data_IF_460057818326
#
_entry.id   IF_460057818326
#
_cell.length_a   1.000
_cell.length_b   1.000
_cell.length_c   1.000
_cell.angle_alpha   90.00
_cell.angle_beta   90.00
_cell.angle_gamma   90.00
#
_symmetry.space_group_name_H-M   'P 1'
#
loop_
_entity.id
_entity.type
_entity.pdbx_description
1 polymer ?
#
# COMPACT_ATOMS: atom_id res chain seq x y z
N UNK A 1 0.49 46.85 -4.78
CA UNK A 1 -0.09 45.67 -4.17
C UNK A 1 -1.29 45.12 -3.82
N UNK A 2 -2.24 45.82 -4.28
CA UNK A 2 -3.65 45.24 -3.53
C UNK A 2 -4.18 44.00 -3.91
N UNK A 3 -3.65 43.24 -3.04
CA UNK A 3 -4.01 41.69 -3.38
C UNK A 3 -5.12 41.42 -2.20
N UNK A 4 -5.60 42.00 -1.47
CA UNK A 4 -6.56 42.54 -1.01
C UNK A 4 -8.47 42.22 -0.84
N UNK A 5 -9.16 42.70 -1.89
CA UNK A 5 -10.68 42.43 -1.49
C UNK A 5 -11.26 41.85 -2.34
N UNK A 6 -11.33 41.18 -3.05
CA UNK A 6 -12.50 40.16 -3.84
C UNK A 6 -12.23 39.04 -3.62
N UNK A 7 -12.23 38.30 -2.51
CA UNK A 7 -12.11 37.27 -1.83
C UNK A 7 -13.63 36.65 -1.56
N UNK A 8 -14.21 36.05 -1.74
CA UNK A 8 -15.71 35.74 -1.11
C UNK A 8 -15.96 35.35 0.41
N UNK A 9 -17.45 35.57 0.57
CA UNK A 9 -17.53 35.81 2.43
C UNK A 9 -16.81 34.49 2.89
N UNK A 10 -16.82 33.85 2.19
CA UNK A 10 -16.31 31.75 2.62
C UNK A 10 -15.00 31.60 2.69
N UNK A 11 -14.49 32.40 1.81
CA UNK A 11 -12.89 32.28 1.71
C UNK A 11 -12.40 33.53 2.32
N UNK A 12 -12.66 34.26 2.98
CA UNK A 12 -12.57 35.04 4.12
C UNK A 12 -12.61 34.49 5.21
N UNK A 13 -13.71 33.76 5.79
CA UNK A 13 -13.74 33.04 6.86
C UNK A 13 -13.13 32.02 7.08
N UNK A 14 -12.81 30.57 6.17
CA UNK A 14 -11.54 29.95 6.00
C UNK A 14 -10.16 30.59 6.48
N UNK A 15 -9.45 31.90 5.75
CA UNK A 15 -8.44 32.30 6.17
C UNK A 15 -8.21 33.10 6.94
N UNK A 16 -9.36 33.59 8.11
CA UNK A 16 -9.47 33.64 9.30
C UNK A 16 -9.63 32.30 10.97
N UNK A 17 -9.74 31.41 9.91
CA UNK A 17 -9.71 30.02 10.70
C UNK A 17 -7.98 29.69 10.69
N UNK A 18 -7.74 29.53 9.77
CA UNK A 18 -6.07 28.99 9.17
C UNK A 18 -5.55 30.35 10.09
N UNK A 19 -5.92 31.64 9.95
CA UNK A 19 -4.91 32.30 10.87
C UNK A 19 -5.20 31.84 12.26
N UNK A 20 -6.38 31.43 13.32
CA UNK A 20 -6.16 31.36 14.26
C UNK A 20 -5.97 30.21 14.45
N UNK A 21 -5.30 29.37 13.93
CA UNK A 21 -5.03 27.92 14.04
C UNK A 21 -3.56 28.18 14.20
N UNK A 22 -2.56 29.71 13.48
CA UNK A 22 -1.34 30.16 13.83
C UNK A 22 -0.82 29.53 12.47
N UNK A 23 -1.39 28.79 11.65
CA UNK A 23 -1.27 28.89 9.56
C UNK A 23 -0.89 30.08 9.42
N UNK A 24 0.35 31.41 8.96
CA UNK A 24 0.74 32.35 8.20
C UNK A 24 0.67 31.87 6.99
N UNK A 25 1.27 30.81 6.71
CA UNK A 25 2.08 30.24 5.00
C UNK A 25 1.20 29.14 4.78
N UNK A 26 0.19 29.49 3.44
CA UNK A 26 -0.31 28.54 2.86
C UNK A 26 -0.62 28.62 1.27
N UNK A 27 -0.47 27.63 0.46
CA UNK A 27 -1.06 28.02 -0.67
C UNK A 27 -2.50 27.97 -0.72
N UNK A 28 -2.86 28.94 -2.15
CA UNK A 28 -3.73 29.39 -2.13
C UNK A 28 -4.81 28.85 -2.46
N UNK A 29 -4.70 27.29 -3.34
CA UNK A 29 -5.11 25.83 -3.81
C UNK A 29 -6.03 25.54 -2.37
N UNK A 30 -5.44 25.80 -1.26
CA UNK A 30 -6.22 25.30 0.09
C UNK A 30 -6.63 25.48 0.44
N UNK A 31 -7.47 27.15 0.09
CA UNK A 31 -8.98 27.81 0.85
C UNK A 31 -10.06 27.10 -0.07
N UNK A 32 -9.59 26.98 -1.11
CA UNK A 32 -10.41 26.29 -2.49
C UNK A 32 -10.86 24.92 -2.35
N UNK A 33 -10.06 24.28 -1.69
CA UNK A 33 -10.12 22.67 -0.79
C UNK A 33 -10.72 23.10 0.05
N UNK A 34 -10.82 23.81 1.12
CA UNK A 34 -10.95 23.85 2.25
C UNK A 34 -12.84 23.77 2.44
N UNK A 35 -12.80 24.91 1.23
CA UNK A 35 -14.15 25.53 0.50
C UNK A 35 -15.23 24.12 -0.08
N UNK A 36 -14.55 23.67 -1.07
CA UNK A 36 -14.81 22.09 -2.02
C UNK A 36 -15.25 21.44 -0.78
N UNK A 37 -14.83 21.06 0.25
CA UNK A 37 -14.37 19.99 1.07
C UNK A 37 -15.68 19.94 2.32
N UNK A 38 -16.11 21.61 2.45
CA UNK A 38 -16.98 22.34 3.45
C UNK A 38 -18.39 21.78 2.47
N UNK A 39 -18.70 22.55 1.97
CA UNK A 39 -19.78 22.62 0.89
C UNK A 39 -20.63 20.98 0.65
N UNK A 40 -19.11 20.31 0.31
CA UNK A 40 -19.28 18.48 0.15
C UNK A 40 -19.96 18.23 1.09
N UNK A 41 -19.57 18.30 2.60
CA UNK A 41 -19.78 17.78 3.67
C UNK A 41 -21.20 18.17 4.27
N UNK A 42 -21.07 19.17 4.11
CA UNK A 42 -22.91 20.43 4.28
C UNK A 42 -23.80 19.77 3.62
N UNK A 43 -23.22 19.24 2.43
CA UNK A 43 -24.11 18.95 1.26
C UNK A 43 -24.68 17.21 1.51
N UNK A 44 -23.85 16.66 1.83
CA UNK A 44 -24.08 15.55 2.21
C UNK A 44 -24.75 14.87 3.82
N UNK A 45 -24.46 15.99 4.89
CA UNK A 45 -25.28 15.84 5.90
C UNK A 45 -26.47 15.87 5.76
N UNK A 46 -26.96 17.06 4.97
CA UNK A 46 -28.02 17.77 5.01
C UNK A 46 -29.29 16.27 3.75
N UNK A 47 -28.45 15.84 2.93
CA UNK A 47 -28.74 14.72 2.01
C UNK A 47 -29.21 13.86 3.17
N UNK A 48 -28.69 13.19 3.75
CA UNK A 48 -28.62 12.05 5.02
C UNK A 48 -29.90 12.32 6.01
N UNK A 49 -29.62 13.67 6.04
CA UNK A 49 -31.17 14.24 7.35
C UNK A 49 -32.28 14.54 6.57
N UNK A 50 -32.31 14.53 5.31
CA UNK A 50 -33.57 14.78 4.07
C UNK A 50 -34.52 13.53 4.32
N UNK A 51 -33.12 12.42 3.95
CA UNK A 51 -33.62 10.35 4.45
C UNK A 51 -34.37 10.18 5.45
N UNK A 52 -33.90 11.21 7.12
CA UNK A 52 -34.50 10.40 7.94
C UNK A 52 -35.54 11.45 8.39
N UNK A 53 -35.51 12.95 7.90
CA UNK A 53 -36.64 13.58 7.88
C UNK A 53 -38.50 12.49 7.04
N UNK A 54 -37.49 12.28 5.84
CA UNK A 54 -38.76 11.86 4.97
C UNK A 54 -39.36 10.47 6.04
N UNK A 55 -38.33 9.57 6.17
CA UNK A 55 -38.58 8.03 7.03
C UNK A 55 -39.36 7.90 8.33
N UNK A 56 -39.45 9.58 8.67
CA UNK A 56 -39.86 9.94 10.09
C UNK A 56 -41.25 10.60 9.80
N UNK A 57 -41.52 10.80 8.15
CA UNK A 57 -42.71 11.19 7.78
C UNK A 57 -43.22 12.86 8.04
N UNK A 58 -41.68 13.66 8.33
CA UNK A 58 -41.97 15.03 8.33
C UNK A 58 -41.39 15.76 7.24
N UNK A 59 -42.53 17.10 7.12
CA UNK A 59 -42.19 17.96 6.18
C UNK A 59 -40.99 18.67 6.19
N UNK A 60 -40.20 18.61 6.78
CA UNK A 60 -39.26 19.91 7.19
C UNK A 60 -37.87 19.26 8.66
N UNK A 61 -36.80 19.59 8.12
CA UNK A 61 -35.53 18.98 8.57
C UNK A 61 -35.40 19.49 9.67
N UNK A 62 -36.06 18.64 11.02
CA UNK A 62 -35.68 18.76 12.60
C UNK A 62 -33.84 18.84 12.89
N UNK A 63 -33.65 19.18 14.12
CA UNK A 63 -31.96 19.27 14.67
C UNK A 63 -31.61 17.76 14.81
N UNK A 64 -32.88 17.51 14.66
CA UNK A 64 -32.51 16.48 15.45
C UNK A 64 -32.22 14.78 13.95
N UNK A 65 -32.26 15.28 13.13
CA UNK A 65 -32.21 14.41 11.85
C UNK A 65 -30.53 14.86 11.49
N UNK A 66 -30.33 16.33 11.52
CA UNK A 66 -29.36 16.55 11.69
C UNK A 66 -27.54 16.05 12.18
N UNK A 67 -27.87 15.62 13.93
CA UNK A 67 -27.55 15.00 14.87
C UNK A 67 -27.24 13.61 14.26
N UNK A 68 -28.05 12.71 13.81
CA UNK A 68 -27.89 11.44 13.82
C UNK A 68 -27.77 11.34 12.25
N UNK A 69 -27.37 12.31 10.79
CA UNK A 69 -26.88 12.18 10.20
C UNK A 69 -25.21 12.42 10.28
N UNK A 70 -25.21 13.36 10.78
CA UNK A 70 -23.51 13.27 11.43
C UNK A 70 -23.06 11.80 12.46
N UNK A 71 -23.58 11.65 13.26
CA UNK A 71 -23.53 10.54 14.12
C UNK A 71 -23.01 9.28 13.04
N UNK A 72 -23.82 8.86 12.06
CA UNK A 72 -23.61 8.27 11.05
C UNK A 72 -22.22 8.24 10.35
N UNK A 73 -22.42 9.47 9.83
CA UNK A 73 -21.34 10.03 9.08
C UNK A 73 -19.76 9.93 10.00
N UNK A 74 -20.06 10.26 11.08
CA UNK A 74 -18.50 10.31 12.08
C UNK A 74 -18.34 8.62 12.41
N UNK A 75 -19.00 7.78 12.21
CA UNK A 75 -18.75 6.53 12.54
C UNK A 75 -18.11 5.88 11.36
N UNK A 76 -18.00 5.99 9.95
CA UNK A 76 -17.29 5.60 9.14
C UNK A 76 -16.47 6.53 8.29
N UNK A 77 -16.09 8.11 8.37
CA UNK A 77 -15.13 8.87 7.70
C UNK A 77 -14.25 9.13 8.16
N UNK A 78 -14.45 9.38 9.84
CA UNK A 78 -12.91 9.60 10.73
C UNK A 78 -13.17 8.65 11.56
N UNK A 79 -11.46 8.39 11.36
CA UNK A 79 -10.47 7.85 12.67
C UNK A 79 -10.86 8.20 13.50
N UNK A 80 -11.19 7.71 14.25
CA UNK A 80 -11.34 8.08 16.06
C UNK A 80 -10.23 7.50 16.84
N UNK A 81 -9.25 8.12 17.51
CA UNK A 81 -8.32 7.74 18.15
C UNK A 81 -8.73 6.24 18.83
N UNK A 82 -8.40 5.15 18.82
CA UNK A 82 -8.63 3.96 19.79
C UNK A 82 -8.63 4.33 20.81
N UNK A 83 -9.52 3.93 21.84
CA UNK A 83 -9.80 3.54 23.41
C UNK A 83 -8.50 3.74 24.09
N UNK A 84 -8.04 4.11 25.41
CA UNK A 84 -6.58 4.00 25.90
C UNK A 84 -7.02 2.28 26.51
N UNK A 85 -7.81 2.16 26.64
CA UNK A 85 -7.65 0.53 27.16
C UNK A 85 -7.62 -0.13 26.24
N UNK A 86 -8.52 -0.01 24.84
CA UNK A 86 -8.32 -1.39 24.19
C UNK A 86 -6.57 -1.61 23.81
N UNK A 87 -6.07 -0.07 23.49
CA UNK A 87 -4.68 0.00 23.24
C UNK A 87 -3.71 -1.09 24.27
N UNK A 88 -4.59 -0.88 25.58
CA UNK A 88 -3.58 -1.08 26.53
C UNK A 88 -3.80 -2.59 26.89
N UNK A 89 -4.88 -3.29 26.57
CA UNK A 89 -5.58 -4.74 26.10
C UNK A 89 -4.42 -5.10 25.55
N UNK A 90 -3.95 -4.77 24.27
CA UNK A 90 -3.63 -5.20 22.99
C UNK A 90 -1.60 -4.97 23.38
N UNK A 91 -1.47 -3.72 24.22
CA UNK A 91 0.32 -3.56 24.64
C UNK A 91 0.18 -4.85 25.99
N UNK A 92 -0.91 -5.28 26.68
CA UNK A 92 -0.85 -6.43 27.83
C UNK A 92 -0.53 -7.80 26.75
N UNK A 93 -1.63 -7.85 26.00
CA UNK A 93 -0.92 -9.03 25.56
C UNK A 93 0.16 -9.32 24.39
N UNK A 94 0.79 -8.03 23.69
CA UNK A 94 2.02 -8.69 23.33
C UNK A 94 3.39 -8.48 24.18
N UNK A 95 3.24 -7.60 25.06
CA UNK A 95 4.42 -7.26 26.22
C UNK A 95 5.10 -8.52 27.16
N UNK A 96 3.24 -9.59 26.75
CA UNK A 96 3.81 -10.90 28.06
C UNK A 96 5.02 -11.74 26.90
N UNK A 97 4.64 -11.36 25.64
CA UNK A 97 6.00 -12.55 24.80
C UNK A 97 6.91 -11.94 25.44
N UNK A 98 8.11 -12.38 25.74
CA UNK A 98 9.31 -12.35 25.93
C UNK A 98 10.21 -11.53 24.88
N UNK A 99 11.48 -10.78 25.38
CA UNK A 99 11.74 -10.23 23.89
C UNK A 99 12.78 -11.64 23.59
N UNK A 100 12.78 -11.47 21.92
CA UNK A 100 13.57 -13.02 21.41
C UNK A 100 15.44 -12.73 22.18
N UNK A 101 15.72 -14.04 22.20
CA UNK A 101 17.06 -14.06 22.73
C UNK A 101 18.73 -13.40 21.59
N UNK A 102 18.15 -13.49 20.49
CA UNK A 102 19.08 -13.24 19.10
C UNK A 102 19.22 -11.49 19.18
N UNK A 103 20.16 -11.38 21.01
CA UNK A 103 20.79 -10.43 20.41
C UNK A 103 22.18 -10.45 20.15
N UNK A 104 21.87 -10.66 18.23
CA UNK A 104 23.40 -10.64 17.84
C UNK A 104 24.59 -9.75 18.08
N UNK A 105 25.71 -10.07 18.01
CA UNK A 105 26.64 -9.54 18.65
C UNK A 105 26.75 -8.13 18.35
N UNK A 106 27.83 -7.25 19.26
CA UNK A 106 27.84 -5.80 18.84
C UNK A 106 28.02 -5.76 17.56
N UNK A 107 27.25 -4.97 17.05
CA UNK A 107 27.78 -4.62 15.41
C UNK A 107 27.53 -5.84 14.13
N UNK A 108 26.10 -6.16 14.43
CA UNK A 108 25.28 -6.71 13.41
C UNK A 108 24.30 -6.52 13.28
N UNK A 109 23.43 -6.43 12.18
CA UNK A 109 22.27 -6.02 12.18
C UNK A 109 21.38 -7.63 11.43
N UNK A 110 20.91 -8.40 12.85
CA UNK A 110 19.93 -9.71 12.25
C UNK A 110 19.21 -9.26 11.35
N UNK A 111 19.32 -10.08 9.74
CA UNK A 111 18.43 -9.64 9.05
C UNK A 111 17.28 -10.89 9.44
N UNK A 112 15.99 -11.16 9.15
CA UNK A 112 15.09 -12.04 9.24
C UNK A 112 15.51 -13.30 8.07
N UNK A 113 15.01 -14.58 8.39
CA UNK A 113 15.40 -15.60 7.23
C UNK A 113 15.37 -15.22 5.87
N UNK A 114 16.57 -16.02 4.90
CA UNK A 114 16.45 -15.43 3.50
C UNK A 114 14.98 -15.06 2.51
N UNK A 115 14.56 -16.47 2.73
CA UNK A 115 13.15 -16.63 2.61
C UNK A 115 11.69 -15.61 2.83
N UNK A 116 12.00 -14.44 3.92
CA UNK A 116 11.35 -13.24 4.47
C UNK A 116 11.91 -12.59 4.18
N UNK A 117 13.14 -12.27 3.69
CA UNK A 117 14.12 -10.97 2.50
C UNK A 117 13.60 -11.23 1.25
N UNK A 118 13.77 -9.53 1.20
CA UNK A 118 13.32 -9.22 -0.41
C UNK A 118 14.53 -8.90 -1.42
N UNK A 119 15.72 -9.66 -0.65
CA UNK A 119 16.91 -9.12 -1.48
C UNK A 119 17.14 -10.33 -2.84
N UNK A 120 15.48 -11.34 -3.22
CA UNK A 120 15.27 -12.15 -4.39
C UNK A 120 15.16 -11.41 -5.50
N UNK A 121 15.60 -11.35 -6.86
CA UNK A 121 14.74 -10.78 -7.50
C UNK A 121 13.57 -11.27 -7.57
N UNK A 122 12.52 -10.22 -7.94
CA UNK A 122 10.88 -10.61 -7.58
C UNK A 122 10.59 -10.44 -9.46
N UNK A 123 11.53 -10.19 -10.10
CA UNK A 123 11.07 -9.75 -11.42
C UNK A 123 11.78 -10.91 -12.45
N UNK A 124 10.61 -11.26 -13.84
CA UNK A 124 11.56 -11.95 -14.60
C UNK A 124 11.39 -11.57 -16.34
N UNK A 125 12.71 -11.15 -16.77
CA UNK A 125 13.37 -10.69 -17.90
C UNK A 125 12.77 -11.69 -19.12
N UNK A 126 11.78 -10.90 -20.15
CA UNK A 126 11.36 -11.95 -20.93
C UNK A 126 12.30 -11.66 -21.86
N UNK A 127 13.56 -12.35 -21.89
CA UNK A 127 14.63 -12.29 -23.17
C UNK A 127 13.92 -12.88 -23.99
N UNK A 128 13.43 -12.29 -25.25
CA UNK A 128 13.10 -13.51 -26.50
C UNK A 128 14.68 -13.92 -27.30
N UNK A 129 14.73 -15.55 -27.01
CA UNK A 129 15.98 -16.26 -27.07
C UNK A 129 15.64 -15.79 -28.98
N UNK A 130 16.39 -15.05 -29.70
CA UNK A 130 16.69 -15.11 -30.83
C UNK A 130 17.39 -16.06 -30.85
N UNK A 131 16.12 -17.10 -32.11
CA UNK A 131 17.36 -18.32 -32.98
C UNK A 131 18.17 -17.66 -33.73
N UNK A 132 19.36 -18.26 -33.19
CA UNK A 132 20.61 -17.92 -34.88
C UNK A 132 20.32 -19.62 -35.43
N UNK A 133 19.59 -18.74 -36.24
CA UNK A 133 19.63 -19.22 -37.69
C UNK A 133 20.50 -19.79 -38.10
N UNK A 134 20.58 -21.64 -38.75
CA UNK A 134 21.49 -21.95 -38.93
C UNK A 134 22.76 -21.78 -39.84
N UNK A 135 24.05 -21.89 -39.45
CA UNK A 135 25.22 -21.99 -40.51
C UNK A 135 25.42 -23.71 -40.57
N UNK A 136 24.94 -23.97 -41.92
CA UNK A 136 25.54 -25.33 -42.43
C UNK A 136 26.69 -25.78 -42.43
N UNK A 137 26.46 -27.28 -42.51
CA UNK A 137 27.75 -28.51 -42.40
C UNK A 137 28.92 -27.34 -43.58
N UNK A 138 30.56 -27.74 -43.26
CA UNK A 138 31.38 -28.57 -44.35
C UNK A 138 32.12 -29.79 -43.55
N UNK A 139 31.96 -30.75 -43.76
CA UNK A 139 32.04 -32.04 -43.29
C UNK A 139 33.91 -31.98 -43.86
N UNK A 140 34.60 -32.77 -43.01
CA UNK A 140 35.53 -33.43 -44.14
C UNK A 140 36.44 -34.74 -42.50
N UNK A 141 35.97 -35.90 -42.56
CA UNK A 141 36.43 -36.77 -41.82
C UNK A 141 37.85 -37.11 -41.48
N UNK A 142 38.49 -37.48 -40.77
CA UNK A 142 39.26 -39.26 -40.59
C UNK A 142 40.31 -39.34 -39.18
N UNK A 143 39.66 -40.77 -38.79
CA UNK A 143 40.36 -41.24 -38.09
C UNK A 143 41.66 -41.11 -36.62
N UNK A 144 40.88 -41.85 -35.32
CA UNK A 144 41.48 -42.83 -34.85
C UNK A 144 41.12 -43.52 -33.52
N UNK A 145 40.32 -44.60 -33.37
CA UNK A 145 40.21 -45.03 -32.16
C UNK A 145 41.12 -45.35 -30.84
N UNK A 146 40.44 -45.21 -29.65
CA UNK A 146 40.71 -46.06 -28.63
C UNK A 146 39.83 -46.08 -27.23
N UNK A 147 38.68 -46.89 -26.99
CA UNK A 147 38.21 -46.34 -25.45
C UNK A 147 38.59 -47.50 -24.92
N UNK A 148 38.91 -47.81 -23.70
CA UNK A 148 37.83 -48.47 -22.41
C UNK A 148 37.07 -47.90 -21.27
N UNK A 149 36.07 -47.19 -20.99
CA UNK A 149 35.10 -46.78 -19.43
C UNK A 149 35.30 -48.15 -18.83
N UNK A 150 35.06 -48.02 -17.54
CA UNK A 150 33.96 -47.07 -16.99
C UNK A 150 34.58 -46.45 -15.38
N UNK A 151 33.91 -45.98 -14.53
CA UNK A 151 34.25 -45.43 -13.10
C UNK A 151 32.77 -45.00 -12.69
N UNK A 152 32.01 -45.16 -11.61
CA UNK A 152 30.68 -44.73 -11.26
C UNK A 152 30.10 -44.10 -9.94
N UNK A 153 29.44 -43.05 -10.00
CA UNK A 153 28.74 -42.47 -9.26
C UNK A 153 29.42 -42.86 -7.58
N UNK A 154 29.12 -41.15 -7.25
CA UNK A 154 28.26 -41.14 -5.98
C UNK A 154 27.92 -40.02 -5.34
N UNK A 155 26.38 -40.25 -5.87
CA UNK A 155 25.36 -39.11 -5.63
C UNK A 155 24.96 -38.65 -4.00
N UNK A 156 25.52 -37.51 -3.69
CA UNK A 156 24.85 -37.28 -2.37
C UNK A 156 24.05 -36.35 -2.65
N UNK A 157 22.65 -36.71 -2.56
CA UNK A 157 21.05 -36.41 -2.63
C UNK A 157 21.20 -35.35 -1.20
N UNK A 158 21.04 -34.15 -1.77
CA UNK A 158 21.21 -33.40 -0.36
C UNK A 158 19.58 -32.52 -0.96
N UNK A 159 18.66 -32.42 -0.52
CA UNK A 159 17.68 -31.72 -0.86
C UNK A 159 17.59 -30.26 -0.81
N UNK A 160 17.95 -29.34 -1.57
CA UNK A 160 18.46 -28.20 -1.82
C UNK A 160 16.78 -28.45 -2.03
N UNK A 161 16.04 -27.36 -0.80
CA UNK A 161 15.07 -26.95 -0.63
C UNK A 161 15.11 -25.66 -1.21
N UNK A 162 15.12 -25.52 -2.63
CA UNK A 162 15.03 -24.35 -3.26
C UNK A 162 13.86 -23.64 -2.78
N UNK A 163 13.96 -22.01 -2.53
CA UNK A 163 13.11 -21.23 -1.80
C UNK A 163 11.94 -21.31 -2.91
N UNK A 164 10.70 -21.45 -2.60
CA UNK A 164 9.07 -21.87 -3.29
C UNK A 164 9.28 -20.33 -4.21
N UNK A 165 9.93 -20.54 -5.53
CA UNK A 165 10.20 -19.22 -6.18
C UNK A 165 8.91 -19.07 -7.07
N UNK A 166 7.69 -18.08 -6.22
CA UNK A 166 6.88 -17.49 -6.78
C UNK A 166 6.93 -16.71 -8.26
N UNK A 167 7.07 -17.53 -8.96
CA UNK A 167 7.15 -17.37 -10.92
C UNK A 167 6.38 -17.82 -11.22
N UNK A 168 5.19 -16.89 -11.97
CA UNK A 168 4.00 -17.02 -13.05
C UNK A 168 5.43 -17.71 -14.20
N UNK A 169 4.18 -18.46 -15.03
CA UNK A 169 4.71 -18.62 -16.33
C UNK A 169 4.61 -17.58 -16.85
N UNK A 170 5.71 -17.02 -17.51
CA UNK A 170 4.98 -15.91 -18.72
C UNK A 170 4.30 -16.98 -19.97
N UNK A 171 3.44 -16.58 -20.53
CA UNK A 171 2.41 -16.90 -21.59
C UNK A 171 3.05 -16.13 -22.83
N UNK A 172 3.31 -17.08 -23.49
CA UNK A 172 4.83 -16.52 -24.94
C UNK A 172 2.95 -15.83 -25.62
N UNK A 173 2.63 -14.62 -25.54
CA UNK A 173 1.49 -13.99 -26.58
C UNK A 173 2.52 -14.57 -27.94
N UNK A 174 1.82 -15.31 -28.86
CA UNK A 174 1.90 -15.41 -30.50
C UNK A 174 1.17 -13.77 -30.62
N UNK A 175 1.84 -13.34 -31.59
CA UNK A 175 1.49 -11.99 -31.94
C UNK A 175 1.12 -12.44 -33.45
#
# INVERSE_FOLDING_TARGET
MAEGDDLPRDAKIVKSLLKSMGVEDYEPHVLHQFLELWYRYVVDVLTDAQVYSEHAGKAAIDCDDVKLAIQSKVNFSFSQPPPREVLLELARSRNKIPLPRSITGPASIPLPPEQDTLISPNYQLAIPRRQSAQAAEETEEDDEAVDPAPSQEQKTDAPQQTPQRVSFPLVKRTK
#
